data_IF_197809082503
#
_entry.id   IF_197809082503
#
_cell.length_a   1.000
_cell.length_b   1.000
_cell.length_c   1.000
_cell.angle_alpha   90.00
_cell.angle_beta   90.00
_cell.angle_gamma   90.00
#
_symmetry.space_group_name_H-M   'P 1'
#
loop_
_entity.id
_entity.type
_entity.pdbx_description
1 polymer ?
#
# COMPACT_ATOMS: atom_id res chain seq x y z
N UNK A 1 9.81 12.52 -7.97
CA UNK A 1 9.94 12.90 -6.82
C UNK A 1 8.60 13.20 -6.08
N UNK A 2 8.84 12.65 -4.47
CA UNK A 2 7.82 12.95 -3.86
C UNK A 2 7.10 14.39 -3.33
N UNK A 3 7.86 14.87 -3.44
CA UNK A 3 7.54 16.66 -3.32
C UNK A 3 6.51 16.86 -4.74
N UNK A 4 6.89 16.72 -5.68
CA UNK A 4 6.42 17.28 -6.78
C UNK A 4 5.13 16.10 -7.03
N UNK A 5 4.52 15.32 -6.67
CA UNK A 5 3.32 14.43 -6.36
C UNK A 5 2.52 15.09 -5.58
N UNK A 6 3.04 15.98 -4.77
CA UNK A 6 1.70 16.82 -3.92
C UNK A 6 1.59 17.76 -4.73
N UNK A 7 2.16 18.58 -5.27
CA UNK A 7 1.56 19.57 -6.41
C UNK A 7 0.74 18.92 -7.34
N UNK A 8 0.64 17.46 -7.84
CA UNK A 8 -0.48 16.76 -8.60
C UNK A 8 -1.93 16.52 -7.66
N UNK A 9 -1.86 16.17 -6.68
CA UNK A 9 -2.33 15.55 -5.50
C UNK A 9 -3.30 17.05 -5.48
N UNK A 10 -2.66 18.03 -5.26
CA UNK A 10 -3.01 19.30 -4.99
C UNK A 10 -4.19 19.84 -6.04
N UNK A 11 -3.44 19.91 -7.49
CA UNK A 11 -4.53 19.88 -8.38
C UNK A 11 -5.61 18.90 -8.68
N UNK A 12 -5.53 17.48 -8.08
CA UNK A 12 -6.66 16.86 -7.98
C UNK A 12 -7.68 17.08 -6.92
N UNK A 13 -7.72 18.30 -5.82
CA UNK A 13 -8.19 18.34 -5.19
C UNK A 13 -8.51 17.58 -3.88
N UNK A 14 -6.85 16.93 -3.85
CA UNK A 14 -6.55 15.89 -3.06
C UNK A 14 -5.99 16.13 -1.73
N UNK A 15 -6.03 16.11 -0.66
CA UNK A 15 -5.10 16.43 0.36
C UNK A 15 -3.89 15.82 0.47
N UNK A 16 -3.05 16.52 1.43
CA UNK A 16 -1.58 15.36 1.43
C UNK A 16 -1.55 15.25 2.32
N UNK A 17 -0.71 14.86 3.60
CA UNK A 17 0.31 14.97 4.70
C UNK A 17 0.48 16.34 4.45
N UNK A 18 0.53 16.87 5.53
CA UNK A 18 1.67 18.36 5.56
C UNK A 18 3.12 18.16 5.23
N UNK A 19 3.77 18.67 4.72
CA UNK A 19 5.51 18.08 4.13
C UNK A 19 5.81 19.52 4.01
N UNK A 20 7.53 19.55 4.23
CA UNK A 20 8.70 20.40 3.69
C UNK A 20 9.95 19.54 3.22
N UNK A 21 10.43 20.03 2.74
CA UNK A 21 11.87 19.35 1.72
C UNK A 21 12.92 19.62 3.19
N UNK A 22 13.68 18.64 3.64
CA UNK A 22 14.71 19.10 4.51
C UNK A 22 15.87 20.12 4.17
N UNK A 23 16.21 21.01 4.60
CA UNK A 23 17.15 21.68 4.10
C UNK A 23 18.25 21.80 5.09
N UNK A 24 17.94 21.80 6.53
CA UNK A 24 18.74 21.70 7.61
C UNK A 24 17.76 21.78 9.25
N UNK A 25 18.80 21.74 10.20
CA UNK A 25 18.09 21.25 11.22
C UNK A 25 17.27 22.24 11.68
N UNK A 26 17.30 23.58 11.70
CA UNK A 26 16.78 24.35 12.52
C UNK A 26 15.30 24.44 11.60
N UNK A 27 15.14 24.16 10.01
CA UNK A 27 14.22 24.22 9.44
C UNK A 27 13.17 23.26 9.36
N UNK A 28 13.96 21.75 9.90
CA UNK A 28 13.56 20.74 10.58
C UNK A 28 12.83 21.10 11.64
N UNK A 29 13.44 21.47 12.55
CA UNK A 29 12.65 21.47 13.97
C UNK A 29 11.70 22.52 13.94
N UNK A 30 11.56 23.60 13.37
CA UNK A 30 10.17 24.40 12.82
C UNK A 30 8.64 23.53 12.65
N UNK A 31 9.72 22.93 11.51
CA UNK A 31 8.14 22.24 10.64
C UNK A 31 7.70 21.22 11.61
N UNK A 32 8.55 20.26 12.85
CA UNK A 32 8.21 19.37 13.36
C UNK A 32 7.41 19.97 14.61
N UNK A 33 7.48 21.14 14.97
CA UNK A 33 7.18 21.77 16.47
C UNK A 33 5.89 22.43 15.88
N UNK A 34 5.72 22.63 14.12
CA UNK A 34 4.50 23.09 13.83
C UNK A 34 3.62 21.86 13.97
N UNK A 35 3.95 20.63 12.91
CA UNK A 35 2.35 19.57 12.84
C UNK A 35 2.60 18.83 14.23
N UNK A 36 3.84 18.92 14.77
CA UNK A 36 3.80 17.70 16.08
C UNK A 36 4.69 16.59 15.30
N UNK A 37 5.31 16.27 16.59
CA UNK A 37 5.41 14.98 16.84
C UNK A 37 4.42 13.57 16.71
N UNK A 38 4.83 12.06 16.48
CA UNK A 38 6.45 11.95 15.28
C UNK A 38 5.57 12.55 13.86
N UNK A 39 7.31 13.02 13.50
CA UNK A 39 6.85 13.28 11.59
C UNK A 39 7.85 11.67 11.18
N UNK A 40 7.74 12.00 9.71
CA UNK A 40 8.21 10.70 8.81
C UNK A 40 9.22 11.24 7.99
N UNK A 41 10.61 11.31 8.09
CA UNK A 41 11.32 11.76 6.78
C UNK A 41 11.63 10.57 6.08
N UNK A 42 11.64 11.09 4.41
CA UNK A 42 12.28 9.48 3.37
C UNK A 42 13.13 10.33 2.51
N UNK A 43 13.82 9.94 1.93
CA UNK A 43 14.14 10.14 0.64
C UNK A 43 13.26 10.73 -0.67
N UNK A 44 13.24 12.37 -1.54
CA UNK A 44 11.99 12.81 -1.87
C UNK A 44 12.56 11.77 -3.33
N UNK A 45 13.46 10.87 -3.32
CA UNK A 45 14.07 10.59 -4.86
C UNK A 45 13.62 8.84 -4.64
N UNK A 46 13.41 7.86 -4.53
CA UNK A 46 12.97 6.33 -3.58
C UNK A 46 11.66 5.78 -4.17
N UNK A 47 12.13 4.23 -4.37
CA UNK A 47 10.94 3.82 -4.05
C UNK A 47 10.86 2.80 -2.82
N UNK A 48 9.48 2.46 -2.54
CA UNK A 48 9.25 1.67 -1.34
C UNK A 48 9.65 2.56 0.19
N UNK A 49 9.94 1.56 1.15
CA UNK A 49 10.00 2.07 2.43
C UNK A 49 11.59 2.37 2.86
N UNK A 50 12.61 2.03 1.98
CA UNK A 50 13.91 2.00 2.28
C UNK A 50 14.08 3.85 2.61
N UNK A 51 15.15 3.81 3.55
CA UNK A 51 15.25 4.73 5.03
C UNK A 51 14.08 5.68 4.69
N UNK A 52 13.40 5.10 5.44
CA UNK A 52 11.90 5.80 5.75
C UNK A 52 12.15 5.93 7.05
N UNK A 53 12.26 6.72 8.10
CA UNK A 53 12.52 7.05 9.41
C UNK A 53 11.21 7.70 10.29
N UNK A 54 10.26 7.55 10.93
CA UNK A 54 9.64 7.77 12.28
C UNK A 54 10.25 8.68 13.07
N UNK A 55 10.17 10.05 12.96
CA UNK A 55 11.41 10.43 14.14
C UNK A 55 10.02 11.00 15.71
N UNK A 56 10.37 10.67 16.54
CA UNK A 56 9.31 11.14 17.46
C UNK A 56 9.69 12.29 18.63
N UNK A 57 10.96 12.99 18.99
CA UNK A 57 11.20 13.76 19.44
C UNK A 57 12.50 14.54 18.50
N UNK A 58 13.10 15.79 19.13
CA UNK A 58 13.75 16.55 18.90
C UNK A 58 15.31 15.53 18.49
N UNK A 59 15.76 14.86 19.52
CA UNK A 59 16.85 14.69 19.88
C UNK A 59 16.91 13.50 18.77
N UNK A 60 15.73 12.46 18.30
CA UNK A 60 15.78 11.71 17.73
C UNK A 60 15.81 12.61 16.02
N UNK A 61 15.53 13.79 15.50
CA UNK A 61 15.83 14.69 14.31
C UNK A 61 16.82 15.20 14.57
N UNK A 62 17.71 15.90 15.03
CA UNK A 62 18.94 16.01 15.48
C UNK A 62 20.08 14.60 15.20
N UNK A 63 19.69 13.14 15.92
CA UNK A 63 20.37 12.64 14.82
C UNK A 63 20.43 11.66 14.06
N UNK A 64 19.05 12.09 13.18
CA UNK A 64 19.03 11.88 11.72
C UNK A 64 19.78 13.04 10.91
N UNK A 65 19.63 13.74 11.52
CA UNK A 65 20.10 14.73 10.47
C UNK A 65 21.90 15.11 10.57
N UNK A 66 22.60 14.61 12.00
CA UNK A 66 24.16 13.99 11.56
C UNK A 66 24.23 13.15 10.57
N UNK A 67 23.39 12.30 10.97
CA UNK A 67 23.67 10.66 10.42
C UNK A 67 23.17 10.63 8.75
N UNK A 68 22.19 11.75 8.46
CA UNK A 68 21.99 11.11 6.97
C UNK A 68 22.86 11.88 5.68
N UNK A 69 22.72 11.00 4.98
CA UNK A 69 23.93 11.65 3.92
C UNK A 69 23.01 12.59 2.99
N UNK A 70 24.21 12.80 1.79
CA UNK A 70 23.81 13.77 1.02
C UNK A 70 22.52 14.08 0.42
N UNK A 71 21.31 12.90 0.20
CA UNK A 71 20.36 12.55 -0.28
C UNK A 71 19.60 14.05 0.15
N UNK A 72 18.54 14.35 -0.54
CA UNK A 72 17.14 15.23 -0.22
C UNK A 72 15.79 14.97 0.14
N UNK A 73 15.71 15.07 1.26
CA UNK A 73 14.60 14.72 2.17
C UNK A 73 13.87 15.39 2.29
N UNK A 74 12.62 14.58 2.06
CA UNK A 74 11.03 14.94 2.94
C UNK A 74 10.29 14.84 4.18
N UNK A 75 10.25 15.54 4.49
CA UNK A 75 9.71 15.77 5.97
C UNK A 75 7.90 15.76 5.96
N UNK A 76 7.29 14.82 6.70
CA UNK A 76 6.13 14.49 6.56
C UNK A 76 5.33 15.06 8.08
N UNK A 77 4.13 15.29 8.40
CA UNK A 77 3.36 14.83 9.14
C UNK A 77 3.14 13.22 9.11
N UNK A 78 3.01 13.08 10.38
CA UNK A 78 2.38 11.50 10.88
C UNK A 78 0.89 11.16 10.43
N UNK A 79 0.53 10.64 9.24
CA UNK A 79 -1.00 10.05 9.58
C UNK A 79 -1.24 9.55 10.37
N UNK A 80 -2.87 9.42 11.16
CA UNK A 80 -3.03 8.39 11.56
C UNK A 80 -4.31 7.71 10.78
N UNK A 81 -3.51 6.85 9.86
CA UNK A 81 -4.40 6.27 9.78
C UNK A 81 -4.34 4.94 8.65
N UNK A 82 -4.40 4.56 7.70
CA UNK A 82 -4.26 2.79 6.86
C UNK A 82 -4.23 3.16 6.00
N UNK A 83 -3.28 2.32 4.71
CA UNK A 83 -2.85 2.61 3.60
C UNK A 83 -3.83 1.83 2.82
N UNK A 84 -4.51 2.65 2.08
CA UNK A 84 -5.90 1.83 0.92
C UNK A 84 -5.32 2.36 -0.41
N UNK A 85 -5.36 1.23 -1.49
CA UNK A 85 -4.97 1.92 -2.80
C UNK A 85 -6.18 1.93 -3.90
N UNK A 86 -5.68 2.61 -4.93
CA UNK A 86 -6.59 2.27 -6.42
C UNK A 86 -5.67 1.81 -7.44
N UNK A 87 -6.16 0.73 -7.82
CA UNK A 87 -5.05 -0.16 -9.09
C UNK A 87 -6.21 -0.55 -10.23
N UNK A 88 -5.66 0.43 -11.08
CA UNK A 88 -6.33 0.17 -12.39
C UNK A 88 -4.98 -0.26 -13.53
N UNK A 89 -5.55 -0.99 -14.70
CA UNK A 89 -5.10 -0.29 -15.95
C UNK A 89 -6.07 0.62 -16.89
N UNK A 90 -5.93 1.92 -17.23
CA UNK A 90 -6.05 2.77 -17.82
C UNK A 90 -5.93 2.23 -19.16
N UNK A 91 -6.78 3.06 -20.12
CA UNK A 91 -6.90 3.28 -21.89
C UNK A 91 -6.47 4.56 -22.00
N UNK A 92 -5.97 4.34 -23.41
CA UNK A 92 -5.58 5.99 -24.19
C UNK A 92 -5.98 7.21 -23.35
N UNK A 93 -7.45 7.01 -22.84
CA UNK A 93 -7.91 8.40 -22.72
C UNK A 93 -8.26 8.27 -21.24
N UNK A 94 -7.29 7.27 -20.49
CA UNK A 94 -7.29 7.65 -19.10
C UNK A 94 -8.58 7.23 -18.22
N UNK A 95 -9.22 6.09 -18.97
CA UNK A 95 -10.78 5.18 -18.41
C UNK A 95 -10.30 4.31 -18.14
N UNK A 96 -10.57 3.27 -16.83
CA UNK A 96 -9.77 2.02 -16.45
C UNK A 96 -10.54 1.36 -17.41
N UNK A 97 -10.23 0.29 -17.62
CA UNK A 97 -10.01 -1.11 -17.75
C UNK A 97 -10.48 -2.41 -16.90
N UNK A 98 -9.76 -1.95 -15.90
CA UNK A 98 -9.46 -2.94 -14.53
C UNK A 98 -9.45 -2.54 -13.40
N UNK A 99 -9.97 -2.31 -12.19
CA UNK A 99 -9.84 -1.51 -11.43
C UNK A 99 -9.52 -2.58 -10.04
N UNK A 100 -8.86 -2.17 -9.25
CA UNK A 100 -9.06 -3.06 -7.63
C UNK A 100 -8.27 -2.04 -6.71
N UNK A 101 -8.22 -3.06 -5.30
CA UNK A 101 -8.11 -2.01 -4.64
C UNK A 101 -7.33 -2.92 -3.40
N UNK A 102 -6.06 -2.85 -2.24
CA UNK A 102 -5.83 -3.29 -1.51
C UNK A 102 -6.10 -2.42 -0.12
N UNK A 103 -5.67 -3.18 1.14
CA UNK A 103 -5.67 -2.30 2.02
C UNK A 103 -4.82 -2.89 2.78
N UNK A 104 -3.67 -2.46 3.38
CA UNK A 104 -2.67 -2.51 4.67
C UNK A 104 -2.70 -1.88 5.77
N UNK A 105 -3.20 -3.08 6.20
CA UNK A 105 -3.93 -2.27 7.83
C UNK A 105 -2.31 -2.14 8.67
N UNK A 106 -0.83 -2.78 8.63
CA UNK A 106 0.31 -2.62 9.01
C UNK A 106 1.20 -1.34 8.27
N UNK A 107 1.77 -0.45 8.41
CA UNK A 107 2.87 -0.02 7.76
C UNK A 107 3.57 -0.79 7.67
N UNK A 108 4.27 -0.93 6.23
CA UNK A 108 5.31 -1.83 5.64
C UNK A 108 5.87 -1.47 6.07
N UNK A 109 6.30 -0.21 6.79
CA UNK A 109 7.95 0.45 7.73
C UNK A 109 8.01 -0.38 8.96
N UNK A 110 6.92 -0.97 9.36
CA UNK A 110 6.64 -1.48 10.80
C UNK A 110 7.24 -2.71 10.89
N UNK A 111 6.58 -3.23 9.87
CA UNK A 111 6.49 -4.73 9.27
C UNK A 111 8.04 -5.27 8.99
N UNK A 112 8.96 -4.34 8.35
CA UNK A 112 9.87 -4.47 7.78
C UNK A 112 11.06 -3.76 9.46
N UNK A 113 10.99 -3.14 9.93
CA UNK A 113 11.65 -3.09 11.31
C UNK A 113 11.68 -3.74 12.62
N UNK A 114 10.25 -4.10 11.92
CA UNK A 114 9.92 -4.95 13.79
C UNK A 114 9.84 -6.32 13.38
N UNK A 115 10.60 -6.87 12.15
CA UNK A 115 10.48 -8.09 11.45
C UNK A 115 9.09 -9.00 11.66
N UNK A 116 8.20 -8.34 11.45
CA UNK A 116 6.62 -8.60 11.76
C UNK A 116 5.72 -9.31 10.73
N UNK A 117 5.24 -10.34 10.42
CA UNK A 117 4.44 -11.12 9.62
C UNK A 117 4.04 -10.17 8.95
N UNK A 118 3.73 -10.69 7.96
CA UNK A 118 3.60 -9.34 6.53
C UNK A 118 1.78 -9.80 6.25
N UNK A 119 0.83 -8.51 6.26
CA UNK A 119 -0.36 -8.55 6.12
C UNK A 119 -0.99 -7.75 5.03
N UNK A 120 -1.33 -8.47 4.22
CA UNK A 120 -2.19 -7.32 3.36
C UNK A 120 -3.76 -7.95 2.51
N UNK A 121 -4.88 -7.17 1.94
CA UNK A 121 -5.78 -8.13 1.15
C UNK A 121 -6.34 -6.88 -0.02
N UNK A 122 -6.94 -7.59 -1.01
CA UNK A 122 -7.66 -6.51 -1.68
C UNK A 122 -9.39 -6.93 -1.48
N UNK A 123 -9.99 -5.77 -1.19
CA UNK A 123 -10.89 -5.61 -1.34
C UNK A 123 -11.82 -6.11 -2.37
N UNK A 124 -13.06 -6.79 -1.97
CA UNK A 124 -14.31 -7.18 -2.79
C UNK A 124 -14.30 -6.19 -3.73
N UNK A 125 -14.64 -5.21 -3.23
CA UNK A 125 -15.38 -4.10 -4.20
C UNK A 125 -14.42 -2.55 -3.81
N UNK A 126 -13.79 -1.61 -5.01
CA UNK A 126 -13.62 -0.60 -4.16
C UNK A 126 -14.36 0.21 -3.82
N UNK A 127 -14.08 1.04 -2.46
CA UNK A 127 -14.76 2.00 -2.00
C UNK A 127 -14.97 3.25 -3.05
N UNK A 128 -16.26 3.92 -3.10
CA UNK A 128 -15.75 5.13 -3.96
C UNK A 128 -15.50 6.47 -3.63
N UNK A 129 -15.18 6.54 -2.03
CA UNK A 129 -14.28 7.24 -1.81
C UNK A 129 -12.70 7.22 -2.67
N UNK A 130 -12.23 6.23 -2.40
CA UNK A 130 -10.80 5.88 -2.88
C UNK A 130 -11.03 5.67 -4.59
N UNK A 131 -12.22 5.34 -5.14
CA UNK A 131 -12.25 5.21 -6.44
C UNK A 131 -12.28 6.50 -7.45
N UNK A 132 -13.19 7.84 -6.30
CA UNK A 132 -13.19 8.78 -6.47
C UNK A 132 -11.56 9.53 -6.58
N UNK A 133 -10.86 9.33 -5.78
CA UNK A 133 -9.89 9.96 -5.57
C UNK A 133 -8.77 9.06 -6.48
N UNK A 134 -8.72 7.61 -6.78
CA UNK A 134 -8.23 7.49 -7.87
C UNK A 134 -8.54 8.15 -9.01
N UNK A 135 -9.42 7.89 -9.75
CA UNK A 135 -10.22 9.04 -11.23
C UNK A 135 -9.75 10.13 -11.08
N UNK A 136 -9.67 11.05 -10.02
CA UNK A 136 -9.14 12.46 -9.77
C UNK A 136 -7.57 12.48 -10.17
N UNK A 137 -6.70 11.56 -9.31
CA UNK A 137 -5.46 11.44 -10.07
C UNK A 137 -4.93 10.83 -10.95
N UNK A 138 -5.69 9.70 -11.74
CA UNK A 138 -4.82 9.78 -13.02
C UNK A 138 -5.35 11.25 -13.74
N UNK A 139 -6.20 11.50 -13.30
CA UNK A 139 -6.74 12.98 -14.61
C UNK A 139 -5.86 13.88 -14.48
N UNK A 140 -5.25 14.23 -13.10
CA UNK A 140 -4.38 15.51 -12.85
C UNK A 140 -2.94 14.88 -13.30
N UNK A 141 -2.62 13.54 -12.91
CA UNK A 141 -1.22 13.65 -13.39
C UNK A 141 -1.30 12.66 -15.08
N UNK A 142 -2.96 13.30 -15.62
CA UNK A 142 -2.21 12.78 -17.13
C UNK A 142 -2.42 11.34 -17.44
N UNK A 143 -2.83 10.34 -16.63
CA UNK A 143 -2.04 9.56 -17.17
C UNK A 143 -2.93 8.31 -18.01
N UNK A 144 -2.11 7.77 -19.41
CA UNK A 144 -3.22 7.13 -20.19
C UNK A 144 -2.06 6.04 -20.77
N UNK A 145 -2.93 4.61 -21.24
CA UNK A 145 -2.40 3.45 -22.07
C UNK A 145 -1.19 2.85 -20.95
N UNK A 146 -1.70 2.74 -19.27
CA UNK A 146 -1.18 2.59 -18.05
C UNK A 146 -1.40 1.49 -17.06
N UNK A 147 -0.94 0.72 -16.43
CA UNK A 147 -1.28 0.07 -15.08
C UNK A 147 -0.72 0.89 -13.91
N UNK A 148 -1.12 1.32 -12.90
CA UNK A 148 -1.37 2.28 -11.98
C UNK A 148 -1.94 1.69 -10.86
N UNK A 149 -0.79 1.56 -9.82
CA UNK A 149 -0.62 1.70 -8.23
C UNK A 149 -0.94 2.79 -7.29
N UNK A 150 -1.91 3.35 -6.96
CA UNK A 150 -2.43 4.85 -6.24
C UNK A 150 -2.44 4.08 -4.81
N UNK A 151 -1.90 4.96 -4.19
CA UNK A 151 -1.45 4.78 -2.56
C UNK A 151 -2.29 6.00 -1.69
N UNK A 152 -2.80 6.09 -1.19
CA UNK A 152 -3.67 6.63 -0.15
C UNK A 152 -3.86 6.35 0.96
N UNK A 153 -3.70 7.50 2.22
CA UNK A 153 -4.02 7.20 4.04
C UNK A 153 -5.15 7.24 4.04
N UNK A 154 -6.32 6.54 4.47
CA UNK A 154 -7.90 6.95 4.88
C UNK A 154 -7.37 6.93 6.38
N UNK A 155 -7.99 8.48 6.96
CA UNK A 155 -7.79 8.30 8.33
C UNK A 155 -8.67 7.57 9.36
N UNK A 156 -7.86 7.37 10.32
CA UNK A 156 -8.61 6.33 11.36
C UNK A 156 -9.17 7.18 12.33
N UNK A 157 -9.20 8.11 12.37
CA UNK A 157 -9.46 9.40 13.77
C UNK A 157 -8.99 10.52 13.34
N UNK A 158 -10.32 11.33 13.81
CA UNK A 158 -10.15 13.10 13.05
C UNK A 158 -8.65 13.32 13.15
N UNK A 159 -7.94 14.26 12.89
CA UNK A 159 -7.02 14.61 12.93
C UNK A 159 -6.71 16.32 12.18
N UNK A 160 -6.13 17.25 13.37
CA UNK A 160 -6.37 18.11 13.35
C UNK A 160 -5.12 19.02 12.07
N UNK A 161 -5.90 19.62 10.85
CA UNK A 161 -5.04 20.01 9.76
C UNK A 161 -4.90 19.21 8.67
N UNK A 162 -5.24 18.30 8.83
CA UNK A 162 -5.76 16.78 8.00
C UNK A 162 -6.96 16.54 7.54
N UNK A 163 -8.05 16.24 8.37
CA UNK A 163 -9.37 15.84 8.05
C UNK A 163 -10.15 15.08 9.08
N UNK A 164 -10.89 14.36 9.25
CA UNK A 164 -11.85 13.73 9.80
C UNK A 164 -11.84 11.95 9.38
N UNK A 165 -12.11 11.26 10.49
CA UNK A 165 -11.88 9.87 10.24
C UNK A 165 -12.66 9.57 8.43
N UNK A 166 -11.88 8.54 8.15
CA UNK A 166 -12.53 8.11 6.33
C UNK A 166 -12.31 9.15 5.64
N UNK A 167 -11.29 10.17 5.73
CA UNK A 167 -11.05 11.44 4.92
C UNK A 167 -9.55 10.95 4.09
N UNK A 168 -9.76 11.20 3.10
CA UNK A 168 -8.70 10.28 1.88
C UNK A 168 -7.44 11.51 1.37
N UNK A 169 -6.33 11.39 1.90
CA UNK A 169 -5.03 11.60 1.77
C UNK A 169 -4.07 10.88 0.75
N UNK A 170 -3.75 11.64 -0.73
CA UNK A 170 -2.82 10.87 -1.47
C UNK A 170 -1.57 10.95 -0.53
N UNK A 171 -0.80 9.55 -1.29
CA UNK A 171 0.18 9.11 -0.51
C UNK A 171 1.47 9.21 -1.69
N UNK A 172 1.19 7.99 -2.55
CA UNK A 172 2.21 7.86 -3.50
C UNK A 172 1.90 7.65 -5.13
N UNK A 173 1.93 7.73 -6.09
CA UNK A 173 1.85 7.63 -7.32
C UNK A 173 2.31 6.43 -7.86
N UNK A 174 2.73 5.41 -8.44
CA UNK A 174 3.18 4.35 -8.77
C UNK A 174 2.93 3.70 -10.35
N UNK A 175 3.49 4.75 -11.59
CA UNK A 175 3.25 4.26 -13.19
C UNK A 175 3.19 2.69 -13.49
N UNK A 176 3.34 2.02 -12.47
CA UNK A 176 3.16 0.33 -12.81
C UNK A 176 2.43 -0.50 -12.17
N UNK A 177 2.11 -2.07 -12.00
CA UNK A 177 1.79 -2.89 -11.35
C UNK A 177 1.85 -2.89 -9.61
N UNK A 178 0.96 -2.79 -8.60
CA UNK A 178 1.36 -3.24 -7.43
C UNK A 178 2.66 -4.20 -7.06
N UNK A 179 3.26 -4.59 -6.57
CA UNK A 179 4.96 -5.28 -6.07
C UNK A 179 3.91 -6.77 -5.53
N UNK A 180 5.53 -7.84 -5.44
CA UNK A 180 4.69 -9.26 -5.18
C UNK A 180 4.16 -9.83 -5.75
N UNK A 181 3.17 -10.04 -5.25
CA UNK A 181 1.85 -11.07 -5.52
C UNK A 181 0.89 -10.83 -5.86
N UNK A 182 0.69 -9.33 -5.25
CA UNK A 182 -0.66 -8.59 -5.53
C UNK A 182 -1.49 -8.67 -7.50
N UNK A 183 -0.57 -8.51 -8.45
CA UNK A 183 -0.86 -8.93 -9.88
C UNK A 183 -1.83 -10.55 -9.93
N UNK A 184 -1.09 -11.34 -9.30
CA UNK A 184 -1.66 -12.84 -9.02
C UNK A 184 -2.65 -12.59 -8.22
N UNK A 185 -2.93 -12.10 -7.29
CA UNK A 185 -4.33 -11.75 -6.22
C UNK A 185 -5.37 -11.07 -7.19
N UNK A 186 -5.10 -10.59 -8.19
CA UNK A 186 -6.25 -9.94 -8.94
C UNK A 186 -6.86 -10.63 -9.77
N UNK A 187 -6.33 -11.72 -9.99
CA UNK A 187 -6.93 -12.58 -11.14
C UNK A 187 -7.86 -13.62 -9.98
N UNK A 188 -7.54 -13.57 -8.95
CA UNK A 188 -8.24 -14.78 -7.86
C UNK A 188 -9.61 -13.73 -7.33
N UNK A 189 -9.04 -12.90 -6.96
CA UNK A 189 -9.90 -11.80 -6.29
C UNK A 189 -11.23 -11.30 -7.36
N UNK A 190 -10.78 -11.24 -9.03
CA UNK A 190 -11.89 -11.21 -9.73
C UNK A 190 -12.16 -12.23 -10.69
N UNK A 191 -11.82 -13.65 -10.85
CA UNK A 191 -12.05 -14.21 -11.59
C UNK A 191 -11.69 -14.02 -12.85
N UNK A 192 -10.55 -13.46 -12.99
CA UNK A 192 -10.08 -12.57 -14.37
C UNK A 192 -8.48 -13.31 -14.46
N UNK A 193 -7.81 -12.03 -15.82
CA UNK A 193 -6.94 -12.73 -16.40
C UNK A 193 -6.08 -11.09 -16.03
N UNK A 194 -5.15 -10.64 -15.14
CA UNK A 194 -5.26 -9.36 -15.57
C UNK A 194 -3.67 -9.26 -16.18
N UNK A 195 -3.29 -9.91 -16.90
CA UNK A 195 -2.00 -9.98 -17.58
C UNK A 195 -2.40 -9.90 -18.89
N UNK A 196 -3.55 -10.85 -19.05
CA UNK A 196 -3.72 -10.67 -20.37
C UNK A 196 -5.10 -9.26 -20.83
N UNK A 197 -5.49 -8.51 -20.02
CA UNK A 197 -6.51 -7.05 -20.04
C UNK A 197 -4.94 -6.14 -20.05
N UNK A 198 -3.63 -6.66 -19.37
CA UNK A 198 -2.50 -5.37 -19.97
C UNK A 198 -2.36 -5.64 -21.28
N UNK A 199 -2.14 -6.77 -21.46
CA UNK A 199 -2.10 -7.04 -23.50
C UNK A 199 -2.86 -6.75 -24.14
N UNK A 200 -3.91 -6.45 -23.93
CA UNK A 200 -5.23 -6.25 -25.08
C UNK A 200 -5.32 -4.81 -24.52
N UNK A 201 -5.11 -3.74 -23.50
CA UNK A 201 -4.86 -2.70 -23.74
C UNK A 201 -4.14 -2.34 -24.47
N UNK A 202 -2.24 -2.71 -24.29
CA UNK A 202 -1.66 -2.24 -25.21
C UNK A 202 -1.66 -2.84 -26.76
N UNK A 203 -1.90 -3.66 -27.21
CA UNK A 203 -2.51 -4.05 -28.38
C UNK A 203 -4.10 -3.25 -28.84
N UNK A 204 -5.03 -3.41 -28.17
CA UNK A 204 -6.02 -2.71 -28.66
C UNK A 204 -6.63 -1.77 -28.18
N UNK A 205 -5.86 -1.29 -27.23
CA UNK A 205 -7.13 0.16 -26.14
C UNK A 205 -8.17 -0.65 -25.37
N UNK A 206 -8.59 -1.85 -25.49
CA UNK A 206 -9.98 -2.36 -24.62
C UNK A 206 -9.32 -3.42 -23.92
N UNK A 207 -10.49 -3.58 -23.29
CA UNK A 207 -10.41 -4.90 -22.32
C UNK A 207 -11.26 -6.12 -23.16
N UNK A 208 -10.87 -7.68 -23.49
CA UNK A 208 -11.62 -8.60 -24.09
C UNK A 208 -11.97 -9.77 -23.23
N UNK A 209 -11.22 -9.36 -22.05
CA UNK A 209 -10.86 -10.52 -20.61
C UNK A 209 -12.24 -10.26 -19.85
N UNK A 210 -13.41 -11.00 -19.53
CA UNK A 210 -14.43 -11.21 -18.66
C UNK A 210 -14.03 -10.58 -16.96
N UNK A 211 -14.15 -9.63 -16.05
CA UNK A 211 -14.20 -9.45 -15.11
C UNK A 211 -15.50 -10.25 -14.43
N UNK A 212 -15.13 -11.63 -13.37
CA UNK A 212 -15.86 -12.60 -12.99
C UNK A 212 -16.34 -12.03 -11.68
N UNK A 213 -16.78 -13.08 -11.06
CA UNK A 213 -17.45 -12.79 -9.52
C UNK A 213 -15.99 -11.90 -8.34
N UNK A 214 -16.39 -10.98 -7.51
CA UNK A 214 -15.35 -10.48 -6.86
C UNK A 214 -15.72 -11.03 -5.12
N UNK A 215 -14.11 -11.34 -5.11
CA UNK A 215 -13.85 -11.66 -3.77
C UNK A 215 -12.74 -10.97 -3.07
N UNK A 216 -13.00 -11.37 -1.69
CA UNK A 216 -11.99 -10.83 -1.03
C UNK A 216 -10.16 -11.85 -1.50
N UNK A 217 -9.64 -11.13 -1.36
CA UNK A 217 -8.34 -12.10 -1.52
C UNK A 217 -7.18 -11.75 -0.87
N UNK A 218 -6.59 -12.48 0.44
CA UNK A 218 -6.08 -12.29 1.62
C UNK A 218 -4.24 -12.56 1.35
N UNK A 219 -3.58 -12.24 1.81
CA UNK A 219 -1.99 -12.65 1.71
C UNK A 219 -1.81 -12.62 2.95
N UNK A 220 -0.89 -13.32 3.76
CA UNK A 220 -0.55 -13.63 4.59
C UNK A 220 1.14 -13.81 4.58
N UNK A 221 2.13 -13.42 5.04
CA UNK A 221 2.94 -13.95 5.30
C UNK A 221 3.71 -14.11 6.59
N UNK A 222 4.18 -15.78 6.53
CA UNK A 222 4.68 -15.78 8.19
C UNK A 222 6.58 -15.86 8.28
N UNK A 223 6.68 -15.62 9.27
CA UNK A 223 8.45 -15.55 9.57
C UNK A 223 9.05 -16.81 9.68
N UNK A 224 10.02 -17.01 9.54
CA UNK A 224 10.99 -18.39 10.18
C UNK A 224 11.48 -17.93 11.66
N UNK A 225 11.17 -19.16 12.46
CA UNK A 225 11.40 -18.95 13.76
C UNK A 225 10.49 -18.64 14.58
N UNK A 226 9.30 -18.24 14.04
CA UNK A 226 7.91 -18.13 15.13
C UNK A 226 7.48 -19.22 15.23
N UNK A 227 7.00 -19.54 16.58
CA UNK A 227 6.22 -20.86 16.62
C UNK A 227 5.02 -20.66 16.57
N UNK A 228 3.84 -20.65 15.71
CA UNK A 228 2.88 -20.81 15.37
C UNK A 228 1.89 -21.74 15.73
N UNK A 229 0.71 -21.50 16.45
CA UNK A 229 0.02 -22.69 16.65
C UNK A 229 -0.75 -23.67 15.44
N UNK A 230 -0.64 -23.47 14.75
CA UNK A 230 -1.03 -24.33 13.41
C UNK A 230 -0.24 -23.97 12.50
N UNK A 231 0.59 -25.77 12.02
CA UNK A 231 1.58 -25.75 10.92
C UNK A 231 0.82 -25.72 9.41
N UNK A 232 1.73 -25.80 8.83
CA UNK A 232 1.62 -25.67 7.06
C UNK A 232 0.57 -26.55 6.76
N UNK A 233 0.76 -28.02 7.43
CA UNK A 233 -0.20 -28.75 6.90
C UNK A 233 -1.63 -28.68 7.30
N UNK A 234 -2.03 -28.20 8.93
CA UNK A 234 -3.05 -27.76 9.61
C UNK A 234 -3.95 -26.91 8.73
N UNK A 235 -3.33 -25.64 8.23
CA UNK A 235 -3.45 -24.30 7.74
C UNK A 235 -4.01 -24.79 6.46
N UNK A 236 -3.53 -25.90 5.13
CA UNK A 236 -3.53 -25.98 4.29
C UNK A 236 -4.79 -26.77 4.02
N UNK A 237 -5.05 -27.74 5.54
CA UNK A 237 -6.69 -28.81 5.06
C UNK A 237 -7.07 -27.96 6.18
N UNK A 238 -7.00 -27.11 6.60
CA UNK A 238 -8.37 -26.31 7.39
C UNK A 238 -8.98 -25.44 6.17
N UNK A 239 -8.35 -24.68 5.54
CA UNK A 239 -8.68 -23.76 4.04
C UNK A 239 -8.09 -24.60 2.78
N UNK A 240 -8.54 -25.72 2.79
CA UNK A 240 -8.33 -25.92 1.55
C UNK A 240 -8.96 -25.97 0.36
N UNK A 241 -10.39 -25.03 0.57
CA UNK A 241 -11.31 -24.59 -0.46
C UNK A 241 -10.80 -23.18 -0.79
N UNK A 242 -10.31 -22.26 0.03
CA UNK A 242 -9.56 -21.42 0.26
C UNK A 242 -8.62 -21.07 -0.25
N UNK A 243 -7.44 -21.52 -0.17
CA UNK A 243 -6.29 -21.11 -0.57
C UNK A 243 -6.12 -21.34 -1.62
N UNK A 244 -5.69 -20.45 -2.35
CA UNK A 244 -5.37 -20.08 -4.30
C UNK A 244 -3.91 -20.13 -4.54
N UNK A 245 -2.71 -19.63 -3.58
CA UNK A 245 -1.35 -19.80 -3.34
C UNK A 245 -0.66 -20.05 -2.19
N UNK A 246 0.24 -20.98 -2.17
CA UNK A 246 0.99 -21.21 -0.87
C UNK A 246 2.22 -21.12 -1.53
N UNK A 247 3.71 -20.92 -0.59
CA UNK A 247 4.74 -21.29 -0.80
C UNK A 247 6.12 -20.55 -0.32
N UNK A 248 7.09 -20.86 -0.59
CA UNK A 248 8.37 -19.97 0.07
C UNK A 248 8.60 -18.85 -0.90
N UNK A 249 8.76 -17.31 0.03
CA UNK A 249 9.13 -16.56 -0.78
C UNK A 249 10.78 -16.34 -0.77
N UNK A 250 10.55 -15.90 -2.06
CA UNK A 250 12.43 -15.36 -2.46
C UNK A 250 13.15 -14.58 -1.47
N UNK A 251 14.15 -14.62 -0.93
CA UNK A 251 14.80 -13.90 0.01
C UNK A 251 14.69 -12.19 -0.56
N UNK A 252 14.65 -11.65 -1.64
CA UNK A 252 14.94 -10.68 -2.27
C UNK A 252 14.04 -9.82 -2.14
N UNK A 253 12.28 -10.88 -1.48
CA UNK A 253 10.97 -10.32 -1.10
C UNK A 253 10.62 -10.60 0.40
N UNK A 254 11.45 -11.36 1.23
CA UNK A 254 11.16 -11.80 2.23
C UNK A 254 11.49 -10.57 3.57
N UNK A 255 11.91 -9.27 3.26
CA UNK A 255 12.10 -8.27 4.01
C UNK A 255 10.92 -7.89 4.32
N UNK A 256 10.25 -7.46 3.13
CA UNK A 256 8.46 -7.00 3.48
C UNK A 256 7.64 -7.86 3.52
N UNK A 257 7.69 -9.13 2.92
CA UNK A 257 6.55 -10.07 2.73
C UNK A 257 6.82 -11.38 3.49
N UNK A 258 7.76 -11.74 4.43
CA UNK A 258 7.90 -13.03 5.22
C UNK A 258 8.59 -13.93 4.58
N UNK A 259 8.76 -15.30 5.30
CA UNK A 259 9.12 -16.27 4.69
C UNK A 259 8.69 -17.52 3.75
N UNK A 260 7.45 -17.30 4.41
CA UNK A 260 6.35 -18.27 4.07
C UNK A 260 5.21 -17.95 4.31
N UNK A 261 4.25 -17.76 2.20
CA UNK A 261 3.36 -17.45 1.96
C UNK A 261 1.61 -17.76 2.07
N UNK A 262 1.26 -17.29 2.31
CA UNK A 262 -0.66 -18.25 2.25
C UNK A 262 -1.34 -17.11 1.71
N UNK A 263 -2.03 -17.35 0.58
CA UNK A 263 -2.81 -16.64 -0.33
C UNK A 263 -4.80 -17.42 -0.30
N UNK A 264 -5.45 -16.63 0.19
CA UNK A 264 -6.91 -17.37 0.61
C UNK A 264 -7.43 -16.48 -0.21
N UNK A 265 -8.86 -16.77 -1.04
CA UNK A 265 -10.09 -15.80 -1.56
C UNK A 265 -11.24 -16.60 -0.84
N UNK A 266 -11.99 -15.66 -0.23
CA UNK A 266 -13.14 -15.70 0.85
C UNK A 266 -14.31 -14.69 -0.06
N UNK A 267 -15.39 -14.77 0.24
CA UNK A 267 -16.41 -14.27 -0.16
C UNK A 267 -17.43 -13.66 0.94
N UNK A 268 -16.47 -13.56 2.05
CA UNK A 268 -16.90 -12.49 3.39
C UNK A 268 -15.77 -12.09 4.05
N UNK A 269 -15.85 -10.95 4.37
CA UNK A 269 -15.17 -10.41 5.07
C UNK A 269 -14.33 -11.02 6.42
N UNK A 270 -15.68 -11.59 6.97
CA UNK A 270 -15.45 -12.58 8.19
C UNK A 270 -14.73 -13.84 8.31
N UNK A 271 -15.09 -14.35 7.16
CA UNK A 271 -14.21 -15.49 6.90
C UNK A 271 -12.64 -15.44 7.14
N UNK A 272 -12.56 -14.09 6.03
CA UNK A 272 -11.02 -13.20 5.95
C UNK A 272 -10.24 -13.49 6.66
N UNK A 273 -11.25 -12.77 7.76
CA UNK A 273 -10.52 -12.43 9.44
C UNK A 273 -10.40 -13.38 9.93
N UNK A 274 -10.78 -14.41 9.91
CA UNK A 274 -11.10 -15.82 10.69
C UNK A 274 -9.38 -16.22 10.40
N UNK A 275 -9.26 -16.41 8.67
CA UNK A 275 -7.99 -17.05 8.31
C UNK A 275 -7.02 -16.11 8.83
N UNK A 276 -6.65 -14.75 8.94
CA UNK A 276 -5.56 -14.31 9.38
C UNK A 276 -5.69 -14.18 11.09
N UNK A 277 -6.37 -14.23 12.17
CA UNK A 277 -6.44 -14.83 13.22
C UNK A 277 -5.76 -16.06 13.28
N UNK A 278 -6.58 -17.09 12.77
CA UNK A 278 -5.51 -18.64 13.13
C UNK A 278 -4.55 -18.56 12.24
N UNK A 279 -3.47 -17.59 11.37
CA UNK A 279 -2.35 -17.75 11.00
C UNK A 279 -1.50 -16.82 11.89
N UNK A 280 -2.23 -16.21 12.49
CA UNK A 280 -1.60 -14.83 13.50
C UNK A 280 -1.22 -15.96 14.94
N UNK A 281 -2.08 -16.57 15.06
CA UNK A 281 -1.75 -17.79 16.57
C UNK A 281 -0.38 -18.26 16.61
N UNK A 282 0.68 -17.53 17.77
CA UNK A 282 1.07 -18.13 18.48
C UNK A 282 1.13 -18.54 19.80
N UNK A 283 2.69 -19.66 20.28
CA UNK A 283 2.46 -20.09 21.24
C UNK A 283 3.32 -18.71 22.76
#
# INVERSE_FOLDING_TARGET
>A
FKSAMKEYYAKAGLPTARWHIVEGLEDALDFAHTVGYPVVVKPDNGVGANNTYKLSSDEDLEFFMDHKGDEVYIMEEYVRGYVQTFDAIVDSKGQPLFESGNITPESIMDIVNDNRDSTYYLVKDVPENIRSAGLRTVKAFGVKSRFIHLEFFVLSEDQAGLGKKGDVLGLEVNMRPAGGYTPDMYNYSQETDVYKIWADMVCFDKNTKPIGAHHYCAFYGRRDGTHYKLDDYEIMMKYAGHIVMNGRIPDALSGAMANQMYVGRFDTEAEMNAFYHDLAEHF
#
